data_IF_010496860820
#
_entry.id   IF_010496860820
#
_cell.length_a   1.000
_cell.length_b   1.000
_cell.length_c   1.000
_cell.angle_alpha   90.00
_cell.angle_beta   90.00
_cell.angle_gamma   90.00
#
_symmetry.space_group_name_H-M   'P 1'
#
loop_
_entity.id
_entity.type
_entity.pdbx_description
1 polymer ?
#
# COMPACT_ATOMS: atom_id res chain seq x y z
N UNK A 1 -1.35 -0.09 -20.09
CA UNK A 1 -2.21 -0.22 -19.32
C UNK A 1 -2.53 0.53 -17.99
N UNK A 2 -1.23 0.96 -16.91
CA UNK A 2 -1.13 1.64 -16.32
C UNK A 2 -0.51 2.58 -16.53
N UNK A 3 0.39 3.16 -17.48
CA UNK A 3 0.81 4.32 -17.90
C UNK A 3 0.36 5.26 -17.56
N UNK A 4 -1.09 5.80 -17.59
CA UNK A 4 -1.86 6.94 -17.31
C UNK A 4 -1.66 7.08 -15.62
N UNK A 5 -2.24 6.09 -15.03
CA UNK A 5 -1.84 6.17 -13.44
C UNK A 5 -0.72 6.68 -13.12
N UNK A 6 0.38 6.11 -13.73
CA UNK A 6 1.69 6.23 -12.85
C UNK A 6 1.97 7.80 -13.19
N UNK A 7 1.63 8.33 -14.49
CA UNK A 7 1.98 9.59 -15.04
C UNK A 7 1.10 10.41 -14.20
N UNK A 8 -0.19 10.16 -13.55
CA UNK A 8 -1.01 11.63 -12.58
C UNK A 8 -0.11 11.07 -11.21
N UNK A 9 -0.05 9.95 -10.82
CA UNK A 9 0.80 9.81 -9.43
C UNK A 9 2.20 10.57 -9.45
N UNK A 10 3.01 10.60 -10.54
CA UNK A 10 4.10 11.35 -10.48
C UNK A 10 3.93 13.08 -10.36
N UNK A 11 3.22 13.07 -11.35
CA UNK A 11 2.11 15.11 -10.89
C UNK A 11 2.24 15.10 -9.79
N UNK A 12 1.67 14.52 -9.31
CA UNK A 12 1.12 14.46 -7.30
C UNK A 12 2.35 14.81 -7.24
N UNK A 13 3.14 14.04 -7.06
CA UNK A 13 4.77 14.03 -6.31
C UNK A 13 5.47 14.59 -6.77
N UNK A 14 5.39 15.55 -7.91
CA UNK A 14 6.38 16.75 -8.12
C UNK A 14 5.77 17.32 -7.39
N UNK A 15 5.09 17.91 -6.88
CA UNK A 15 4.66 18.75 -5.72
C UNK A 15 5.09 18.47 -4.83
N UNK A 16 5.66 17.40 -4.29
CA UNK A 16 6.23 17.33 -2.87
C UNK A 16 7.82 17.88 -2.84
N UNK A 17 8.20 18.55 -2.20
CA UNK A 17 9.51 19.36 -1.54
C UNK A 17 10.39 17.97 -1.26
N UNK A 18 9.94 16.99 -0.85
CA UNK A 18 10.82 15.68 -0.61
C UNK A 18 11.00 15.02 -1.42
N UNK A 19 10.52 15.16 -3.10
CA UNK A 19 10.33 14.20 -3.80
C UNK A 19 11.45 14.69 -4.81
N UNK A 20 12.53 14.61 -5.18
CA UNK A 20 13.30 15.51 -5.74
C UNK A 20 13.76 14.94 -7.11
N UNK A 21 13.60 13.45 -7.42
CA UNK A 21 14.29 12.83 -8.16
C UNK A 21 13.08 12.00 -8.47
N UNK A 22 13.57 11.11 -9.76
CA UNK A 22 12.80 9.98 -10.39
C UNK A 22 12.91 8.65 -9.30
N UNK A 23 14.02 8.16 -8.56
CA UNK A 23 13.79 7.56 -7.71
C UNK A 23 13.14 7.97 -6.62
N UNK A 24 13.24 8.93 -6.40
CA UNK A 24 12.28 9.41 -5.00
C UNK A 24 10.17 9.27 -5.35
N UNK A 25 10.05 9.84 -6.65
CA UNK A 25 8.53 8.77 -7.06
C UNK A 25 8.68 7.20 -7.23
N UNK A 26 9.78 6.78 -8.13
CA UNK A 26 9.46 5.55 -7.74
C UNK A 26 9.18 4.62 -6.33
N UNK A 27 10.29 5.56 -5.29
CA UNK A 27 10.22 4.94 -4.41
C UNK A 27 8.62 4.81 -3.55
N UNK A 28 8.07 6.49 -3.88
CA UNK A 28 7.34 6.50 -2.95
C UNK A 28 5.43 5.93 -3.76
N UNK A 29 5.67 5.74 -5.03
CA UNK A 29 4.62 4.93 -5.74
C UNK A 29 4.79 3.32 -5.37
N UNK A 30 6.12 2.86 -5.05
CA UNK A 30 6.06 1.48 -5.02
C UNK A 30 5.77 1.14 -3.46
N UNK A 31 6.03 1.73 -2.26
CA UNK A 31 5.58 1.58 -1.07
C UNK A 31 4.01 1.38 -1.07
N UNK A 32 3.34 1.75 -1.95
CA UNK A 32 1.71 1.80 -1.46
C UNK A 32 1.00 1.35 -2.40
N UNK A 33 1.59 0.66 -3.66
CA UNK A 33 1.57 0.03 -4.60
C UNK A 33 1.70 -1.80 -4.00
N UNK A 34 2.77 -1.77 -3.20
CA UNK A 34 3.05 -3.01 -2.63
C UNK A 34 1.99 -3.29 -1.59
N UNK A 35 1.56 -2.32 -0.51
CA UNK A 35 0.66 -2.04 0.29
C UNK A 35 -0.76 -2.82 0.02
N UNK A 36 -1.20 -1.71 -1.15
CA UNK A 36 -2.56 -2.27 -1.82
C UNK A 36 -2.13 -4.06 -2.69
N UNK A 37 -1.26 -4.14 -3.49
CA UNK A 37 -1.09 -5.48 -3.73
C UNK A 37 -0.79 -6.41 -2.43
N UNK A 38 -0.68 -6.35 -1.60
CA UNK A 38 -0.70 -7.05 -0.40
C UNK A 38 -2.17 -7.69 0.47
N UNK A 39 -2.36 -6.11 0.13
CA UNK A 39 -3.65 -6.29 1.03
C UNK A 39 -5.19 -7.66 -0.13
N UNK A 40 -5.12 -6.62 -1.26
CA UNK A 40 -5.50 -8.19 -2.43
C UNK A 40 -5.20 -9.37 -1.97
N UNK A 41 -3.92 -9.49 -2.09
CA UNK A 41 -3.27 -10.94 -2.39
C UNK A 41 -4.02 -11.79 -0.69
N UNK A 42 -4.20 -11.02 0.22
CA UNK A 42 -4.52 -11.33 1.51
C UNK A 42 -6.32 -12.13 1.17
N UNK A 43 -6.41 -10.65 0.76
CA UNK A 43 -8.17 -10.84 0.60
C UNK A 43 -8.64 -12.33 -0.14
N UNK A 44 -7.52 -12.69 -1.38
CA UNK A 44 -7.97 -13.68 -2.20
C UNK A 44 -7.50 -15.23 -1.43
N UNK A 45 -6.36 -15.43 -0.71
CA UNK A 45 -6.03 -16.30 0.54
C UNK A 45 -6.87 -16.16 1.83
N UNK A 46 -7.62 -15.50 2.52
CA UNK A 46 -8.78 -15.41 3.03
C UNK A 46 -10.12 -16.54 2.57
N UNK A 47 -10.44 -15.35 1.33
CA UNK A 47 -11.23 -15.92 0.65
C UNK A 47 -11.47 -17.59 0.05
N UNK A 48 -10.27 -18.18 -0.01
CA UNK A 48 -9.78 -19.82 -0.61
C UNK A 48 -9.90 -20.26 0.77
N UNK A 49 -9.50 -19.46 1.90
CA UNK A 49 -9.19 -20.55 2.88
C UNK A 49 -10.51 -20.77 3.78
N UNK A 50 -11.56 -19.30 3.07
CA UNK A 50 -13.56 -19.80 3.56
C UNK A 50 -14.04 -21.16 2.61
N UNK A 51 -13.63 -20.94 1.48
CA UNK A 51 -13.77 -22.48 0.90
C UNK A 51 -13.71 -23.59 0.93
N UNK A 52 -12.18 -23.70 1.55
CA UNK A 52 -12.20 -24.79 1.95
C UNK A 52 -12.42 -25.21 3.60
N UNK A 53 -12.89 -24.31 4.52
CA UNK A 53 -13.28 -24.25 5.75
C UNK A 53 -12.30 -24.17 6.64
N UNK A 54 -11.23 -23.40 6.16
CA UNK A 54 -9.90 -23.42 6.78
C UNK A 54 -9.89 -21.54 7.72
N UNK A 55 -9.12 -21.70 9.06
CA UNK A 55 -8.96 -20.41 8.90
C UNK A 55 -8.06 -19.74 8.09
N UNK A 56 -8.18 -18.07 7.91
CA UNK A 56 -7.09 -17.77 7.47
C UNK A 56 -5.96 -16.39 8.77
N UNK A 57 -5.08 -16.54 8.95
CA UNK A 57 -4.44 -15.21 9.59
C UNK A 57 -3.89 -14.35 8.88
N UNK A 58 -4.57 -13.08 9.13
CA UNK A 58 -3.76 -12.02 8.15
C UNK A 58 -2.63 -12.01 8.75
N UNK A 59 -1.42 -11.23 7.61
CA UNK A 59 -0.26 -10.93 7.91
C UNK A 59 -0.12 -9.42 8.65
N UNK A 60 -0.97 -8.83 8.16
CA UNK A 60 -1.30 -7.25 8.70
C UNK A 60 -2.58 -7.53 9.77
N UNK A 61 -2.68 -6.45 11.20
CA UNK A 61 -3.29 -6.46 11.91
C UNK A 61 -4.63 -5.51 11.45
N UNK A 62 -5.71 -5.71 11.73
CA UNK A 62 -6.75 -4.95 11.29
C UNK A 62 -6.72 -3.36 11.12
N UNK A 63 -6.03 -2.67 12.03
CA UNK A 63 -5.39 -0.70 11.65
C UNK A 63 -4.83 -0.59 10.49
N UNK A 64 -3.97 -1.59 10.59
CA UNK A 64 -2.93 -1.43 9.13
C UNK A 64 -3.07 -1.91 7.89
N UNK A 65 -4.35 -2.62 7.77
CA UNK A 65 -4.46 -2.90 6.36
C UNK A 65 -5.36 -2.02 5.38
N UNK A 66 -4.75 -2.05 3.81
CA UNK A 66 -5.35 -0.90 3.25
C UNK A 66 -6.28 -0.48 3.10
N UNK A 67 -7.61 -1.68 3.31
CA UNK A 67 -9.04 -1.54 3.26
C UNK A 67 -9.60 -0.79 4.72
N UNK A 68 -8.78 -0.24 5.80
CA UNK A 68 -8.92 0.38 6.44
C UNK A 68 -8.22 1.90 6.73
N UNK A 69 -7.64 2.18 6.28
CA UNK A 69 -7.00 3.59 6.32
C UNK A 69 -6.96 3.93 5.31
N UNK A 70 -6.33 3.34 4.19
CA UNK A 70 -6.37 4.01 2.96
C UNK A 70 -7.41 4.23 2.35
N UNK A 71 -8.24 3.32 1.94
CA UNK A 71 -9.32 2.66 0.84
C UNK A 71 -10.91 1.72 1.70
N UNK A 72 -11.26 2.68 2.57
CA UNK A 72 -12.08 2.14 3.02
C UNK A 72 -13.42 2.04 2.49
N UNK A 73 -14.12 0.94 2.03
CA UNK A 73 -15.70 1.19 0.94
C UNK A 73 -16.45 0.99 2.01
N UNK A 74 -17.33 1.83 1.15
CA UNK A 74 -18.77 2.11 1.65
C UNK A 74 -19.58 0.57 1.01
N UNK A 75 -21.08 0.53 1.88
CA UNK A 75 -21.75 -0.51 0.87
C UNK A 75 -22.17 -0.49 -0.45
N UNK A 76 -21.84 0.70 -0.71
CA UNK A 76 -22.06 0.56 -2.54
C UNK A 76 -20.58 0.15 -2.87
N UNK A 77 -19.80 -0.71 -2.45
CA UNK A 77 -17.95 -0.62 -3.08
C UNK A 77 -17.32 0.50 -3.21
N UNK A 78 -17.64 1.59 -2.73
CA UNK A 78 -16.70 2.56 -3.75
C UNK A 78 -16.25 3.25 -2.05
N UNK A 79 -14.94 3.86 -3.03
CA UNK A 79 -14.47 4.62 -1.25
C UNK A 79 -15.44 5.58 0.03
N UNK A 80 -15.26 5.39 0.72
CA UNK A 80 -15.89 5.81 1.67
C UNK A 80 -14.81 7.45 2.40
N UNK A 81 -14.97 8.62 1.90
CA UNK A 81 -14.37 9.25 2.06
C UNK A 81 -14.55 9.94 3.67
N UNK A 82 -15.69 9.69 4.26
CA UNK A 82 -15.76 9.90 5.44
C UNK A 82 -14.56 9.38 6.93
N UNK A 83 -14.68 8.00 6.35
CA UNK A 83 -14.03 7.18 7.28
C UNK A 83 -12.24 7.21 6.58
N UNK A 84 -12.18 7.36 5.30
CA UNK A 84 -10.53 7.27 5.18
C UNK A 84 -10.08 8.28 5.53
N UNK A 85 -8.60 8.49 6.33
CA UNK A 85 -7.53 9.52 7.29
C UNK A 85 -7.63 10.61 5.61
N UNK A 86 -6.95 11.56 6.42
CA UNK A 86 -6.60 12.60 5.74
C UNK A 86 -6.24 13.83 6.22
N UNK A 87 -5.29 14.95 5.17
CA UNK A 87 -4.63 15.44 5.83
C UNK A 87 -3.42 15.18 7.00
N UNK A 88 -3.49 15.87 8.05
CA UNK A 88 -2.51 15.61 8.84
C UNK A 88 -2.68 14.49 9.42
N UNK A 89 -3.83 13.45 9.89
CA UNK A 89 -4.09 12.68 10.65
C UNK A 89 -3.73 11.52 9.82
N UNK A 90 -3.95 11.56 7.98
CA UNK A 90 -3.23 10.51 7.48
C UNK A 90 -1.85 10.47 7.13
N UNK A 91 -1.25 11.34 7.17
CA UNK A 91 0.31 11.46 7.17
C UNK A 91 1.09 11.38 8.62
N UNK A 92 0.21 11.27 9.66
CA UNK A 92 0.77 11.39 10.94
C UNK A 92 0.32 9.88 11.47
N UNK A 93 -0.85 8.90 10.68
CA UNK A 93 -0.76 7.37 10.62
C UNK A 93 0.54 7.10 10.03
N UNK A 94 0.69 7.38 8.88
CA UNK A 94 1.33 7.00 8.26
C UNK A 94 3.32 6.50 8.70
N UNK A 95 3.61 8.06 9.22
CA UNK A 95 4.88 8.41 9.83
C UNK A 95 5.08 7.90 11.15
N UNK A 96 3.83 7.58 11.98
CA UNK A 96 3.84 7.24 13.12
C UNK A 96 4.05 6.04 13.65
N UNK A 97 2.87 5.61 12.68
CA UNK A 97 1.79 4.19 13.19
C UNK A 97 2.59 3.21 12.43
N UNK A 98 2.25 3.56 10.85
CA UNK A 98 2.51 2.42 9.82
C UNK A 98 3.66 1.66 9.58
N UNK A 99 4.63 2.79 9.33
CA UNK A 99 6.11 2.20 9.19
C UNK A 99 6.49 1.89 10.00
N UNK A 100 6.22 2.15 11.26
CA UNK A 100 7.25 1.53 12.47
C UNK A 100 6.43 0.28 12.90
N UNK A 101 5.26 -0.15 12.60
CA UNK A 101 4.05 -0.63 12.28
C UNK A 101 5.57 -1.86 11.84
N UNK A 102 4.77 -1.66 10.21
CA UNK A 102 5.75 -2.54 8.88
C UNK A 102 7.34 -2.89 9.13
N UNK A 103 8.04 -2.21 9.85
CA UNK A 103 9.48 -2.27 10.02
C UNK A 103 9.65 -3.44 11.38
N UNK A 104 8.69 -3.14 12.25
CA UNK A 104 8.56 -4.47 13.20
C UNK A 104 8.65 -5.67 12.91
N UNK A 105 8.32 -6.04 11.64
CA UNK A 105 8.15 -7.38 10.86
C UNK A 105 9.50 -7.74 11.01
N UNK A 106 10.44 -7.53 10.36
CA UNK A 106 11.44 -7.96 10.79
C UNK A 106 12.34 -9.00 11.86
N UNK A 107 11.75 -7.87 12.70
CA UNK A 107 11.70 -8.90 14.24
C UNK A 107 11.01 -9.68 14.44
N UNK A 108 9.93 -10.17 13.88
CA UNK A 108 8.41 -10.69 14.03
C UNK A 108 8.70 -12.31 12.86
N UNK A 109 9.52 -11.87 12.41
CA UNK A 109 9.32 -13.13 11.05
C UNK A 109 9.71 -14.07 11.44
N UNK A 110 9.46 -15.22 11.24
CA UNK A 110 10.18 -16.65 11.51
C UNK A 110 11.61 -16.81 10.68
N UNK A 111 11.43 -16.47 9.50
CA UNK A 111 12.73 -16.25 9.11
C UNK A 111 13.29 -15.88 7.64
N UNK A 112 13.92 -15.24 7.05
CA UNK A 112 14.50 -14.71 5.91
C UNK A 112 13.80 -14.72 4.95
N UNK A 113 13.02 -16.33 4.60
CA UNK A 113 12.30 -16.58 3.53
C UNK A 113 10.87 -15.89 3.59
N UNK A 114 10.80 -15.45 4.54
CA UNK A 114 9.19 -15.15 5.13
C UNK A 114 8.80 -14.05 4.53
N UNK A 115 7.42 -13.57 3.92
CA UNK A 115 6.86 -12.61 3.17
C UNK A 115 7.30 -11.08 4.46
N UNK A 116 6.73 -11.97 5.44
CA UNK A 116 6.74 -10.85 6.84
C UNK A 116 8.46 -10.38 7.05
N UNK A 117 9.55 -11.23 7.00
CA UNK A 117 10.80 -10.63 6.55
C UNK A 117 11.15 -9.87 5.47
N UNK A 118 10.33 -9.74 4.41
CA UNK A 118 10.67 -9.08 3.62
C UNK A 118 10.04 -7.31 3.63
N UNK A 119 8.51 -7.54 3.94
CA UNK A 119 8.04 -6.08 4.55
C UNK A 119 8.73 -5.81 5.60
N UNK A 120 9.60 -6.33 6.77
CA UNK A 120 10.20 -5.80 7.57
C UNK A 120 11.86 -5.23 6.81
N UNK A 121 12.25 -5.71 5.82
CA UNK A 121 13.05 -5.21 5.37
C UNK A 121 12.82 -3.66 4.42
N UNK A 122 11.66 -4.11 3.61
CA UNK A 122 11.62 -2.91 2.55
C UNK A 122 11.14 -1.51 3.39
N UNK A 123 10.36 -1.72 4.78
CA UNK A 123 9.73 -0.47 5.19
C UNK A 123 11.00 -0.23 6.87
N UNK A 124 12.28 -0.93 6.50
CA UNK A 124 13.07 -0.21 7.02
C UNK A 124 13.92 0.45 6.27
N UNK A 125 14.00 0.31 5.04
CA UNK A 125 14.56 1.43 4.03
C UNK A 125 14.45 2.22 3.47
N UNK A 126 13.13 2.39 2.99
CA UNK A 126 12.56 3.08 2.69
C UNK A 126 11.40 3.88 3.66
N UNK A 127 11.15 5.11 2.93
CA UNK A 127 11.03 6.20 4.14
C UNK A 127 9.62 7.12 3.45
N UNK A 128 8.57 7.40 4.09
CA UNK A 128 7.39 8.33 3.68
C UNK A 128 8.41 9.41 3.29
N UNK A 129 8.54 10.42 2.13
CA UNK A 129 8.90 11.64 1.72
C UNK A 129 7.49 12.25 1.16
N UNK A 130 6.80 11.84 1.25
CA UNK A 130 4.90 13.11 1.09
C UNK A 130 4.84 13.57 2.25
N UNK A 131 5.10 15.01 2.35
CA UNK A 131 5.02 15.72 4.00
C UNK A 131 3.88 16.47 3.39
N UNK A 132 3.25 16.06 2.81
CA UNK A 132 1.60 16.85 2.33
C UNK A 132 0.49 15.79 2.96
N UNK A 133 -0.12 15.25 3.75
CA UNK A 133 -1.45 14.93 3.75
C UNK A 133 -2.47 14.82 2.24
N UNK A 134 -2.91 15.71 1.75
CA UNK A 134 -3.18 15.96 0.78
C UNK A 134 -2.73 15.34 -0.40
N UNK A 135 -1.65 15.59 -0.73
CA UNK A 135 -0.86 14.99 -1.85
C UNK A 135 -1.15 13.05 -1.41
N UNK A 136 -0.33 12.89 -0.32
CA UNK A 136 -0.77 11.66 -0.03
C UNK A 136 -2.48 10.91 -0.21
N UNK A 137 -3.31 11.87 -0.08
CA UNK A 137 -4.83 11.14 -0.15
C UNK A 137 -4.98 11.07 -1.79
N UNK A 138 -4.10 12.01 -2.40
CA UNK A 138 -4.16 12.33 -3.88
C UNK A 138 -3.86 11.27 -4.61
N UNK A 139 -2.64 10.77 -4.17
CA UNK A 139 -1.46 10.03 -4.42
C UNK A 139 -2.54 8.13 -3.96
N UNK A 140 -2.69 7.86 -3.02
CA UNK A 140 -3.55 6.68 -2.75
C UNK A 140 -5.07 6.40 -3.59
N UNK A 141 -5.72 7.84 -3.59
CA UNK A 141 -6.99 7.18 -4.63
C UNK A 141 -6.24 6.86 -5.71
N UNK A 142 -5.17 7.47 -6.49
CA UNK A 142 -4.70 6.79 -8.26
C UNK A 142 -4.73 5.63 -7.92
N UNK A 143 -3.81 5.28 -7.05
CA UNK A 143 -3.45 3.56 -6.75
C UNK A 143 -4.34 2.98 -6.62
N UNK A 144 -5.89 3.09 -5.71
CA UNK A 144 -6.81 2.55 -5.41
C UNK A 144 -7.62 2.24 -6.38
N UNK A 145 -7.11 3.13 -7.50
CA UNK A 145 -8.54 2.94 -8.54
C UNK A 145 -7.74 2.43 -9.93
N UNK A 146 -6.44 1.56 -9.13
CA UNK A 146 -5.76 0.59 -9.92
C UNK A 146 -6.06 -1.00 -9.89
N UNK A 147 -6.84 -1.58 -10.94
CA UNK A 147 -7.30 -2.92 -10.70
C UNK A 147 -6.44 -4.15 -11.74
N UNK A 148 -5.99 -4.76 -10.66
CA UNK A 148 -5.54 -5.88 -10.74
C UNK A 148 -6.39 -7.34 -11.30
N UNK A 149 -7.01 -7.50 -12.38
CA UNK A 149 -7.95 -8.51 -12.57
C UNK A 149 -7.16 -9.74 -13.24
N UNK A 150 -6.81 -9.95 -13.77
CA UNK A 150 -5.97 -11.09 -14.57
C UNK A 150 -4.36 -11.14 -13.71
N UNK A 151 -3.97 -12.83 -14.38
CA UNK A 151 -2.29 -13.16 -13.64
C UNK A 151 -1.50 -12.11 -14.47
N UNK A 152 -2.02 -11.82 -15.53
CA UNK A 152 -0.90 -11.06 -16.47
C UNK A 152 -0.85 -9.59 -15.87
N UNK A 153 -2.06 -9.17 -15.34
CA UNK A 153 -1.41 -7.67 -14.73
C UNK A 153 -0.39 -7.58 -13.66
N UNK A 154 -1.36 -8.80 -12.59
CA UNK A 154 -0.48 -8.73 -11.27
C UNK A 154 1.10 -8.96 -11.89
N UNK A 155 1.63 -9.77 -13.27
CA UNK A 155 2.69 -10.34 -13.38
C UNK A 155 3.27 -8.89 -13.66
N UNK A 156 2.64 -7.94 -14.87
CA UNK A 156 3.37 -6.76 -14.94
C UNK A 156 3.44 -6.09 -14.03
N UNK A 157 2.91 -5.30 -13.01
CA UNK A 157 3.11 -4.76 -12.08
C UNK A 157 4.03 -5.43 -11.30
N UNK A 158 4.26 -6.83 -10.80
CA UNK A 158 5.63 -6.99 -10.15
C UNK A 158 6.86 -6.93 -10.65
N UNK A 159 6.54 -6.75 -12.35
CA UNK A 159 7.86 -6.78 -13.15
C UNK A 159 8.49 -5.05 -12.87
N UNK A 160 7.42 -4.52 -12.61
CA UNK A 160 7.87 -2.61 -12.44
C UNK A 160 8.72 -2.59 -11.08
N UNK A 161 8.47 -3.60 -9.98
CA UNK A 161 9.22 -3.27 -8.86
C UNK A 161 10.04 -3.98 -8.56
N UNK A 162 11.09 -4.76 -9.80
CA UNK A 162 12.40 -5.37 -10.04
C UNK A 162 12.86 -4.46 -10.88
#
# INVERSE_FOLDING_TARGET
MFEQAFRNIDDELRKEAGCTTELDYTEQTSWLLFLKYLDGLEQDKAAEAALTGKPYSYILDAPYRWEKWAAPKGADGRLDHKKALQGDDLRDFVNLKLFPYLHGFRQRAAGPATLEYKIGEVFGEIKNKISSGYTLRNVIDHIDQMRFRSQSEKHELSALYE
#
